data_IF_607561220151
#
_entry.id   IF_607561220151
#
_cell.length_a   1.000
_cell.length_b   1.000
_cell.length_c   1.000
_cell.angle_alpha   90.00
_cell.angle_beta   90.00
_cell.angle_gamma   90.00
#
_symmetry.space_group_name_H-M   'P 1'
#
loop_
_entity.id
_entity.type
_entity.pdbx_description
1 polymer ?
#
# COMPACT_ATOMS: atom_id res chain seq x y z
N UNK A 1 73.32 54.10 -20.46
CA UNK A 1 72.77 54.64 -21.63
C UNK A 1 72.31 52.98 -21.91
N UNK A 2 71.31 53.34 -22.52
CA UNK A 2 69.88 52.04 -23.23
C UNK A 2 70.98 51.33 -24.23
N UNK A 3 70.24 50.56 -24.90
CA UNK A 3 69.05 49.20 -24.87
C UNK A 3 69.58 48.01 -25.11
N UNK A 4 68.77 47.16 -24.14
CA UNK A 4 67.89 46.17 -24.30
C UNK A 4 68.76 44.86 -25.73
N UNK A 5 68.66 43.58 -25.80
CA UNK A 5 68.05 42.81 -26.74
C UNK A 5 67.76 41.11 -26.03
N UNK A 6 66.13 40.86 -26.69
CA UNK A 6 65.77 39.56 -25.68
C UNK A 6 65.69 38.72 -26.56
N UNK A 7 65.96 37.61 -25.90
CA UNK A 7 66.11 36.03 -26.73
C UNK A 7 64.65 35.57 -25.85
N UNK A 8 63.59 35.20 -26.89
CA UNK A 8 62.44 34.74 -26.51
C UNK A 8 62.02 32.94 -26.82
N UNK A 9 62.52 32.74 -25.63
CA UNK A 9 62.36 31.19 -25.40
C UNK A 9 60.86 30.64 -25.49
N UNK A 10 60.35 29.95 -26.60
CA UNK A 10 59.03 29.33 -27.06
C UNK A 10 59.28 28.07 -25.93
N UNK A 11 58.16 27.98 -24.85
CA UNK A 11 57.77 26.67 -24.67
C UNK A 11 56.21 26.70 -24.67
N UNK A 12 55.79 25.82 -25.64
CA UNK A 12 54.42 25.07 -25.73
C UNK A 12 54.31 24.29 -24.61
N UNK A 13 53.00 25.13 -23.56
CA UNK A 13 52.81 24.27 -22.20
C UNK A 13 51.00 24.05 -23.50
N UNK A 14 51.16 22.85 -23.59
CA UNK A 14 49.47 22.44 -23.81
C UNK A 14 48.75 21.65 -22.48
N UNK A 15 48.27 22.89 -22.04
CA UNK A 15 47.15 22.50 -21.04
C UNK A 15 45.82 22.11 -21.48
N UNK A 16 46.20 20.40 -21.08
CA UNK A 16 44.82 19.14 -21.13
C UNK A 16 44.18 19.19 -20.30
N UNK A 17 42.79 20.37 -20.87
CA UNK A 17 42.00 20.36 -19.72
C UNK A 17 40.81 19.02 -19.96
N UNK A 18 40.64 18.20 -19.03
CA UNK A 18 39.87 17.15 -18.36
C UNK A 18 39.03 17.51 -18.15
N UNK A 19 37.76 17.65 -18.97
CA UNK A 19 36.31 17.61 -18.19
C UNK A 19 35.63 16.64 -17.76
N UNK A 20 35.85 16.28 -16.61
CA UNK A 20 34.90 15.60 -16.31
C UNK A 20 33.35 15.79 -16.24
N UNK A 21 32.74 15.92 -17.49
CA UNK A 21 31.30 15.29 -17.10
C UNK A 21 30.43 14.45 -16.51
N UNK A 22 30.09 14.71 -14.91
CA UNK A 22 29.60 14.04 -14.47
C UNK A 22 28.09 13.95 -14.99
N UNK A 23 27.91 12.63 -16.07
CA UNK A 23 26.55 12.50 -15.57
C UNK A 23 25.61 12.49 -14.76
N UNK A 24 25.18 13.23 -14.10
CA UNK A 24 24.16 13.31 -13.02
C UNK A 24 22.69 12.76 -14.23
N UNK A 25 22.77 11.66 -14.20
CA UNK A 25 21.37 10.66 -14.51
C UNK A 25 20.28 10.96 -13.34
N UNK A 26 19.42 11.90 -13.77
CA UNK A 26 17.95 12.24 -12.78
C UNK A 26 17.84 10.89 -12.57
N UNK A 27 17.44 10.60 -10.87
CA UNK A 27 17.36 9.43 -10.49
C UNK A 27 15.84 9.28 -10.99
N UNK A 28 15.50 8.40 -11.95
CA UNK A 28 13.91 8.16 -12.70
C UNK A 28 12.94 7.52 -10.97
N UNK A 29 12.00 8.80 -11.09
CA UNK A 29 10.78 8.93 -9.95
C UNK A 29 10.72 6.75 -9.84
N UNK A 30 10.43 6.87 -8.78
CA UNK A 30 9.92 5.20 -8.15
C UNK A 30 8.75 5.03 -8.80
N UNK A 31 7.90 5.96 -8.91
CA UNK A 31 6.79 6.32 -9.41
C UNK A 31 6.44 6.77 -10.73
N UNK A 32 5.82 6.15 -11.62
CA UNK A 32 5.33 6.17 -13.18
C UNK A 32 4.55 7.57 -13.01
N UNK A 33 3.54 7.92 -12.29
CA UNK A 33 2.59 9.27 -12.75
C UNK A 33 2.49 9.78 -11.60
N UNK A 34 1.79 11.27 -11.77
CA UNK A 34 1.55 12.29 -10.49
C UNK A 34 0.15 12.05 -10.60
N UNK A 35 -0.55 13.02 -9.47
CA UNK A 35 -2.00 12.70 -9.54
C UNK A 35 -2.65 11.61 -8.98
N UNK A 36 -4.19 11.08 -9.35
CA UNK A 36 -4.56 10.17 -9.06
C UNK A 36 -4.99 9.76 -7.31
N UNK A 37 -5.13 8.55 -7.30
CA UNK A 37 -5.36 8.41 -5.61
C UNK A 37 -3.82 7.62 -5.24
N UNK A 38 -3.44 7.86 -3.84
CA UNK A 38 -3.08 6.97 -3.33
C UNK A 38 -3.96 6.30 -1.91
N UNK A 39 -4.33 4.80 -2.05
CA UNK A 39 -4.84 4.29 -1.29
C UNK A 39 -3.63 3.22 -0.37
N UNK A 40 -4.17 3.22 0.99
CA UNK A 40 -3.03 2.74 1.93
C UNK A 40 -3.89 1.99 2.71
N UNK A 41 -3.59 0.66 2.87
CA UNK A 41 -3.87 -0.31 3.70
C UNK A 41 -3.47 -1.14 4.40
N UNK A 42 -4.18 -1.61 5.79
CA UNK A 42 -2.97 -2.80 6.73
C UNK A 42 -2.89 -4.27 5.62
N UNK A 43 -3.82 -4.49 5.10
CA UNK A 43 -3.80 -6.42 4.52
C UNK A 43 -3.88 -6.49 2.84
N UNK A 44 -3.30 -6.70 2.53
CA UNK A 44 -3.51 -7.50 1.21
C UNK A 44 -4.60 -7.55 0.65
N UNK A 45 -5.85 -7.36 1.54
CA UNK A 45 -7.16 -7.95 0.83
C UNK A 45 -7.96 -6.95 1.02
N UNK A 46 -7.56 -5.38 2.19
CA UNK A 46 -8.67 -4.44 2.50
C UNK A 46 -8.86 -3.46 1.47
N UNK A 47 -8.00 -3.51 0.32
CA UNK A 47 -8.40 -2.38 -0.41
C UNK A 47 -9.75 -3.05 -1.18
N UNK A 48 -9.73 -4.82 -2.05
CA UNK A 48 -10.60 -5.15 -3.06
C UNK A 48 -11.64 -5.11 -1.75
N UNK A 49 -11.85 -5.21 -0.25
CA UNK A 49 -13.24 -5.72 0.17
C UNK A 49 -13.38 -4.53 0.80
N UNK A 50 -13.08 -3.44 1.27
CA UNK A 50 -13.56 -1.89 1.51
C UNK A 50 -13.46 -0.55 1.22
N UNK A 51 -12.52 -0.89 0.27
CA UNK A 51 -12.19 0.53 -0.90
C UNK A 51 -12.56 0.37 -2.61
N UNK A 52 -13.15 -0.47 -2.49
CA UNK A 52 -14.14 -1.22 -3.79
C UNK A 52 -15.48 -1.03 -3.65
N UNK A 53 -16.34 -0.45 -4.74
CA UNK A 53 -15.98 -0.39 -6.15
C UNK A 53 -14.95 0.63 -6.59
N UNK A 54 -15.12 2.10 -5.49
CA UNK A 54 -14.11 3.07 -5.97
C UNK A 54 -12.64 2.79 -6.72
N UNK A 55 -11.96 1.95 -5.83
CA UNK A 55 -11.03 1.12 -6.71
C UNK A 55 -10.89 0.75 -7.84
N UNK A 56 -11.60 0.06 -8.08
CA UNK A 56 -12.43 -0.99 -9.06
C UNK A 56 -12.30 0.70 -10.28
N UNK A 57 -13.30 1.33 -10.07
CA UNK A 57 -13.11 2.47 -11.36
C UNK A 57 -12.41 2.99 -11.73
N UNK A 58 -11.70 3.89 -10.52
CA UNK A 58 -10.49 4.24 -10.73
C UNK A 58 -9.39 3.40 -11.90
N UNK A 59 -9.09 2.34 -11.79
CA UNK A 59 -8.38 1.45 -12.57
C UNK A 59 -8.63 1.51 -14.02
N UNK A 60 -10.25 0.94 -14.03
CA UNK A 60 -10.54 1.17 -15.29
C UNK A 60 -10.85 2.29 -15.99
N UNK A 61 -10.67 3.46 -15.57
CA UNK A 61 -10.55 4.71 -16.44
C UNK A 61 -9.21 5.44 -16.22
N UNK A 62 -8.20 4.46 -16.39
CA UNK A 62 -6.54 4.58 -16.25
C UNK A 62 -6.26 5.68 -14.93
N UNK A 63 -7.26 5.79 -14.41
CA UNK A 63 -6.08 6.68 -12.89
C UNK A 63 -5.06 6.43 -12.32
N UNK A 64 -4.11 7.07 -12.05
CA UNK A 64 -2.89 7.06 -11.50
C UNK A 64 -2.50 6.53 -9.94
N UNK A 65 -2.97 5.41 -9.81
CA UNK A 65 -3.47 4.18 -8.10
C UNK A 65 -2.33 3.83 -7.58
N UNK A 66 -1.79 4.52 -6.40
CA UNK A 66 -0.23 4.21 -5.75
C UNK A 66 -1.06 2.91 -4.31
N UNK A 67 -0.83 1.68 -4.26
CA UNK A 67 -1.43 1.32 -3.24
C UNK A 67 -0.31 0.64 -2.30
N UNK A 68 -0.79 1.37 -0.87
CA UNK A 68 0.33 0.85 -0.25
C UNK A 68 -0.07 0.51 1.14
N UNK A 69 0.63 -1.17 1.26
CA UNK A 69 0.27 -2.02 2.21
C UNK A 69 1.32 -2.65 3.18
N UNK A 70 0.83 -1.73 4.48
CA UNK A 70 1.78 -1.75 5.84
C UNK A 70 1.70 -3.24 5.87
N UNK A 71 1.02 -4.23 6.45
CA UNK A 71 1.39 -5.76 6.74
C UNK A 71 1.83 -6.41 5.59
N UNK A 72 2.03 -7.51 6.34
CA UNK A 72 2.03 -8.86 5.10
C UNK A 72 0.80 -9.31 5.14
N UNK A 73 -0.13 -9.38 6.14
CA UNK A 73 -1.19 -10.35 6.62
C UNK A 73 -1.24 -11.69 6.65
N UNK A 74 0.25 -12.18 7.55
CA UNK A 74 0.32 -13.29 7.58
C UNK A 74 -0.02 -14.01 8.77
N UNK A 75 -0.74 -13.49 9.39
CA UNK A 75 -1.67 -14.42 10.73
C UNK A 75 -0.20 -15.41 11.26
N UNK A 76 0.25 -14.64 11.77
CA UNK A 76 1.64 -15.87 12.04
C UNK A 76 2.58 -16.37 11.74
N UNK A 77 2.00 -16.67 10.48
CA UNK A 77 2.22 -18.07 9.43
C UNK A 77 3.71 -17.65 8.79
N UNK A 78 4.05 -18.86 8.73
CA UNK A 78 6.15 -18.10 7.99
C UNK A 78 5.55 -18.84 7.03
N UNK A 79 6.78 -18.35 6.07
CA UNK A 79 6.56 -19.26 4.68
C UNK A 79 6.02 -18.33 3.58
N UNK A 80 5.70 -18.56 2.99
CA UNK A 80 5.02 -18.39 1.77
C UNK A 80 4.01 -17.47 1.50
N UNK A 81 2.99 -17.76 2.59
CA UNK A 81 1.97 -17.44 2.89
C UNK A 81 1.59 -15.97 2.43
N UNK A 82 2.15 -15.01 2.96
CA UNK A 82 2.39 -13.09 2.79
C UNK A 82 2.43 -13.27 1.30
N UNK A 83 3.32 -14.33 0.75
CA UNK A 83 4.10 -13.75 -0.42
C UNK A 83 2.59 -14.25 -1.45
N UNK A 84 2.43 -15.45 -1.12
CA UNK A 84 1.33 -15.51 -1.80
C UNK A 84 -0.19 -14.45 -2.22
N UNK A 85 -0.48 -14.07 -0.63
CA UNK A 85 -1.46 -12.94 -0.32
C UNK A 85 -0.89 -11.68 -1.77
N UNK A 86 0.18 -11.46 -1.60
CA UNK A 86 0.53 -10.14 -2.51
C UNK A 86 0.29 -10.63 -4.02
N UNK A 87 0.52 -11.76 -4.24
CA UNK A 87 0.31 -12.52 -5.28
C UNK A 87 -0.87 -12.46 -6.12
N UNK A 88 -1.99 -12.77 -4.75
CA UNK A 88 -3.05 -12.42 -5.18
C UNK A 88 -4.03 -11.16 -5.61
N UNK A 89 -3.31 -10.51 -4.73
CA UNK A 89 -3.90 -9.02 -5.16
C UNK A 89 -3.49 -8.28 -6.24
N UNK A 90 -1.48 -8.94 -6.82
CA UNK A 90 -1.47 -8.33 -7.82
C UNK A 90 -2.37 -9.20 -9.32
N UNK A 91 -2.71 -10.62 -9.19
CA UNK A 91 -3.66 -10.75 -9.92
C UNK A 91 -4.91 -10.10 -9.67
N UNK A 92 -6.09 -9.50 -8.55
CA UNK A 92 -6.85 -8.73 -8.69
C UNK A 92 -6.72 -7.40 -9.38
N UNK A 93 -5.73 -6.47 -9.22
CA UNK A 93 -5.93 -5.65 -10.04
C UNK A 93 -5.32 -5.56 -11.42
N UNK A 94 -4.85 -7.05 -11.84
CA UNK A 94 -4.34 -6.97 -13.27
C UNK A 94 -6.03 -7.77 -13.81
N UNK A 95 -6.90 -8.28 -13.24
CA UNK A 95 -8.34 -8.47 -13.22
C UNK A 95 -8.67 -7.08 -13.75
N UNK A 96 -8.85 -6.51 -12.90
CA UNK A 96 -9.48 -5.43 -13.00
C UNK A 96 -9.01 -4.17 -14.05
N UNK A 97 -7.86 -4.13 -14.39
CA UNK A 97 -7.05 -3.66 -15.32
C UNK A 97 -6.96 -4.72 -16.76
N UNK A 98 -8.26 -5.38 -16.89
CA UNK A 98 -8.71 -6.68 -18.15
C UNK A 98 -6.77 -7.04 -18.83
N UNK A 99 -6.15 -7.23 -17.73
CA UNK A 99 -4.76 -7.81 -18.11
C UNK A 99 -4.73 -8.84 -16.99
N UNK A 100 -5.70 -10.64 -17.52
CA UNK A 100 -5.57 -11.23 -16.50
C UNK A 100 -4.12 -12.02 -16.83
N UNK A 101 -3.64 -12.50 -16.08
CA UNK A 101 -2.32 -13.12 -15.82
C UNK A 101 -0.86 -11.45 -16.05
N UNK A 102 -1.25 -10.78 -16.38
CA UNK A 102 -0.76 -9.38 -15.70
C UNK A 102 0.91 -9.48 -15.12
N UNK A 103 1.89 -9.23 -15.78
CA UNK A 103 3.32 -9.66 -14.81
C UNK A 103 3.55 -8.07 -14.38
N UNK A 104 4.05 -8.46 -12.98
CA UNK A 104 4.42 -7.48 -12.35
C UNK A 104 6.10 -6.64 -12.51
N UNK A 105 6.76 -5.48 -12.46
CA UNK A 105 8.21 -5.37 -12.62
C UNK A 105 8.26 -4.88 -11.30
N UNK A 106 9.67 -5.59 -9.97
CA UNK A 106 10.08 -4.63 -9.37
C UNK A 106 11.00 -3.98 -9.48
N UNK A 107 10.93 -2.50 -8.75
CA UNK A 107 11.83 -1.31 -8.59
C UNK A 107 11.94 -1.30 -7.04
N UNK A 108 13.16 -1.28 -6.86
CA UNK A 108 13.73 -1.03 -5.33
C UNK A 108 13.93 0.73 -5.47
N UNK A 109 13.69 1.10 -4.53
CA UNK A 109 13.51 2.80 -3.95
C UNK A 109 14.26 2.85 -2.80
N UNK A 110 14.76 3.92 -2.53
CA UNK A 110 14.77 4.16 -0.60
C UNK A 110 14.24 5.59 -0.11
N UNK A 111 13.40 5.50 0.85
CA UNK A 111 12.45 6.21 1.54
C UNK A 111 12.34 6.51 2.79
N UNK A 112 12.70 7.41 3.57
CA UNK A 112 12.33 7.73 5.00
C UNK A 112 13.53 6.52 5.46
N UNK A 113 14.54 6.30 5.10
CA UNK A 113 15.45 5.31 5.27
C UNK A 113 15.50 3.80 5.27
N UNK A 114 14.58 3.66 4.69
CA UNK A 114 13.75 2.33 4.22
C UNK A 114 14.16 2.01 2.63
N UNK A 115 14.40 1.11 2.52
CA UNK A 115 14.19 0.29 1.17
C UNK A 115 13.00 -0.69 0.81
N UNK A 116 12.88 0.19 0.14
CA UNK A 116 10.81 -0.25 -0.53
C UNK A 116 10.94 -1.04 -1.69
N UNK A 117 10.18 -1.61 -1.54
CA UNK A 117 9.84 -2.61 -3.24
C UNK A 117 8.42 -2.46 -3.68
N UNK A 118 8.97 -1.60 -4.64
CA UNK A 118 7.43 -0.73 -5.83
C UNK A 118 7.20 -2.14 -6.77
N UNK A 119 6.07 -2.49 -6.86
CA UNK A 119 5.79 -3.54 -7.86
C UNK A 119 5.10 -2.39 -9.08
N UNK A 120 5.08 -2.57 -10.28
CA UNK A 120 4.34 -1.91 -11.36
C UNK A 120 4.21 -2.82 -12.23
N UNK A 121 2.69 -3.10 -12.64
CA UNK A 121 2.10 -3.79 -13.65
C UNK A 121 2.50 -3.78 -15.03
N UNK A 122 3.12 -4.50 -15.55
CA UNK A 122 3.47 -4.16 -17.03
C UNK A 122 2.19 -3.96 -17.78
N UNK A 123 2.94 -2.85 -19.28
CA UNK A 123 1.56 -2.28 -19.73
C UNK A 123 0.47 -1.44 -19.20
N UNK A 124 0.33 -1.55 -17.38
CA UNK A 124 -0.23 -0.92 -16.94
C UNK A 124 0.41 -0.03 -15.64
N UNK A 125 1.55 0.90 -16.31
CA UNK A 125 2.26 1.77 -15.35
C UNK A 125 1.58 2.49 -14.12
N UNK A 126 0.76 3.33 -14.99
CA UNK A 126 -0.01 3.70 -14.05
C UNK A 126 -0.82 3.21 -12.35
N UNK A 127 -0.39 1.92 -12.56
CA UNK A 127 -1.02 0.84 -11.08
C UNK A 127 0.39 0.41 -10.74
N UNK A 128 0.90 0.75 -9.23
CA UNK A 128 2.04 0.63 -8.46
C UNK A 128 1.24 -0.10 -7.29
N UNK A 129 2.08 -1.45 -6.47
CA UNK A 129 1.89 -1.33 -5.34
C UNK A 129 3.51 -0.93 -4.40
N UNK A 130 3.26 -0.56 -2.96
CA UNK A 130 4.49 -1.06 -2.17
C UNK A 130 3.78 -1.65 -1.24
N UNK A 131 4.71 -2.44 -0.68
CA UNK A 131 4.25 -3.72 0.33
C UNK A 131 5.84 -3.14 1.30
N UNK A 132 5.29 -3.67 2.36
CA UNK A 132 5.94 -2.83 4.15
C UNK A 132 6.81 -4.20 4.31
N UNK A 133 5.37 -5.12 4.40
CA UNK A 133 5.11 -6.34 4.81
C UNK A 133 5.70 -6.02 6.34
N UNK A 134 5.30 -5.36 7.44
CA UNK A 134 5.23 -5.53 8.65
C UNK A 134 4.36 -6.87 8.90
N UNK A 135 4.90 -7.20 10.47
CA UNK A 135 3.91 -8.44 10.75
C UNK A 135 2.67 -7.59 11.27
N UNK A 136 1.83 -8.81 10.99
CA UNK A 136 -0.01 -8.88 11.51
C UNK A 136 -0.04 -8.60 12.96
N UNK A 137 -0.83 -8.03 13.04
CA UNK A 137 -1.32 -7.28 14.49
C UNK A 137 -2.30 -8.31 14.89
N UNK A 138 -2.47 -9.36 14.40
CA UNK A 138 -3.68 -10.17 15.17
C UNK A 138 -5.05 -9.58 15.68
N UNK A 139 -6.02 -10.04 15.80
CA UNK A 139 -7.56 -9.94 16.04
C UNK A 139 -7.95 -8.55 16.68
N UNK A 140 -6.84 -8.54 18.05
CA UNK A 140 -6.79 -7.30 19.28
C UNK A 140 -5.37 -7.23 19.48
N UNK A 141 -4.94 -6.61 18.19
CA UNK A 141 -3.66 -6.01 18.08
C UNK A 141 -2.51 -6.82 19.19
N UNK A 142 -2.62 -7.55 19.13
CA UNK A 142 -1.60 -8.66 20.49
C UNK A 142 -0.74 -9.11 19.41
N UNK A 143 -0.82 -9.21 18.12
CA UNK A 143 0.35 -9.43 17.20
C UNK A 143 0.64 -11.55 17.80
N UNK A 144 1.98 -11.96 16.47
CA UNK A 144 1.56 -13.20 16.78
C UNK A 144 2.63 -13.56 17.46
N UNK A 145 2.73 -14.82 18.14
CA UNK A 145 4.16 -15.15 18.40
C UNK A 145 5.09 -15.60 17.66
N UNK A 146 5.03 -16.07 16.67
CA UNK A 146 6.27 -16.08 15.29
C UNK A 146 6.44 -14.79 15.12
N UNK A 147 6.40 -13.58 15.41
CA UNK A 147 6.13 -12.31 14.57
C UNK A 147 7.00 -11.62 15.93
N UNK A 148 6.42 -11.68 17.21
CA UNK A 148 7.33 -11.79 18.50
C UNK A 148 6.15 -10.67 18.89
N UNK A 149 5.34 -11.32 18.68
CA UNK A 149 3.78 -10.44 19.55
C UNK A 149 4.34 -8.49 19.05
N UNK A 150 4.55 -8.38 17.96
CA UNK A 150 4.45 -6.91 17.26
C UNK A 150 3.31 -7.02 16.38
N UNK A 151 2.80 -5.62 16.43
CA UNK A 151 1.56 -4.51 16.37
C UNK A 151 1.90 -3.25 15.64
N UNK A 152 0.86 -3.12 14.49
CA UNK A 152 0.65 -1.75 14.69
C UNK A 152 0.29 -0.78 15.15
N UNK A 153 -0.89 -1.27 16.36
CA UNK A 153 -1.01 -0.54 17.10
C UNK A 153 -0.24 -0.79 18.13
N UNK A 154 0.21 -1.56 18.66
CA UNK A 154 1.71 -1.55 19.55
C UNK A 154 3.06 -0.28 19.36
N UNK A 155 3.07 -0.34 17.90
CA UNK A 155 4.32 0.79 17.86
C UNK A 155 3.53 2.11 17.79
N UNK A 156 2.35 2.17 17.20
CA UNK A 156 1.49 3.64 17.11
C UNK A 156 1.31 4.21 18.22
N UNK A 157 0.86 2.97 19.95
CA UNK A 157 0.82 3.60 21.13
C UNK A 157 2.26 4.02 21.61
N UNK A 158 3.21 3.46 21.21
CA UNK A 158 4.97 3.60 22.35
C UNK A 158 5.06 1.97 22.89
N UNK A 159 4.20 1.26 22.96
CA UNK A 159 4.65 0.00 23.69
C UNK A 159 5.35 -0.95 23.25
N UNK A 160 6.26 -0.56 21.86
CA UNK A 160 7.28 -1.02 20.89
C UNK A 160 8.12 0.30 20.07
N UNK A 161 9.01 0.26 20.30
CA UNK A 161 9.86 1.05 19.69
C UNK A 161 9.83 0.82 17.83
N UNK A 162 9.90 -0.36 17.89
CA UNK A 162 9.69 -0.73 16.05
C UNK A 162 9.04 -2.08 15.80
N UNK A 163 8.85 -1.93 14.84
CA UNK A 163 8.59 -3.27 13.71
C UNK A 163 9.57 -3.71 13.06
N UNK A 164 10.09 -5.48 12.59
CA UNK A 164 10.74 -5.64 11.57
C UNK A 164 9.91 -6.85 10.65
N UNK A 165 10.07 -5.72 9.28
CA UNK A 165 9.49 -6.79 8.18
C UNK A 165 9.32 -8.27 8.38
N UNK A 166 8.69 -8.99 7.80
CA UNK A 166 8.73 -10.78 8.07
C UNK A 166 9.65 -11.38 7.17
N UNK A 167 10.12 -10.70 6.03
CA UNK A 167 11.07 -11.31 5.31
C UNK A 167 12.59 -10.46 5.75
N UNK A 168 12.71 -9.58 6.96
CA UNK A 168 13.58 -8.90 7.42
C UNK A 168 14.83 -7.49 6.67
N UNK A 169 13.47 -7.36 5.56
CA UNK A 169 14.01 -6.52 4.84
C UNK A 169 14.72 -4.67 5.14
N UNK A 170 13.96 -4.96 6.11
CA UNK A 170 13.35 -3.59 6.94
C UNK A 170 12.90 -3.86 8.62
N UNK A 171 13.13 -2.50 8.62
CA UNK A 171 12.93 -2.14 10.05
C UNK A 171 12.24 -0.81 10.55
N UNK A 172 11.25 -0.35 10.68
CA UNK A 172 10.22 0.32 10.86
C UNK A 172 9.95 1.40 12.53
N UNK A 173 10.75 2.37 12.85
CA UNK A 173 10.09 3.01 13.98
C UNK A 173 8.66 3.68 13.48
N UNK A 174 7.93 4.08 14.13
CA UNK A 174 6.74 5.12 14.05
C UNK A 174 7.19 5.94 13.38
N UNK A 175 8.48 7.08 13.10
CA UNK A 175 8.89 8.19 12.78
C UNK A 175 9.37 7.44 11.26
N UNK A 176 10.54 6.27 11.11
CA UNK A 176 10.93 5.93 9.91
C UNK A 176 9.39 5.68 9.20
N UNK A 177 8.09 5.03 9.66
CA UNK A 177 7.21 4.44 9.05
C UNK A 177 6.44 5.61 8.02
N UNK A 178 5.92 7.33 9.33
CA UNK A 178 5.70 8.17 8.79
C UNK A 178 6.57 9.30 7.36
N UNK A 179 8.34 9.10 7.79
CA UNK A 179 8.38 9.16 6.40
C UNK A 179 8.72 8.46 5.40
N UNK A 180 7.88 7.20 5.70
CA UNK A 180 8.38 6.37 4.71
C UNK A 180 6.76 7.17 3.50
N UNK A 181 5.50 7.25 4.20
CA UNK A 181 3.71 7.23 3.87
C UNK A 181 4.69 8.51 3.23
N UNK A 182 4.80 9.89 4.23
CA UNK A 182 4.67 11.08 3.46
C UNK A 182 5.54 11.85 2.75
N UNK A 183 7.01 10.52 2.24
CA UNK A 183 7.92 10.42 1.21
C UNK A 183 6.91 10.02 -0.09
N UNK A 184 6.39 9.07 0.24
CA UNK A 184 5.17 8.52 -0.94
C UNK A 184 4.17 9.62 -1.82
N UNK A 185 3.40 10.36 -0.84
CA UNK A 185 2.99 11.11 -0.69
C UNK A 185 2.85 12.34 -1.44
N UNK A 186 4.49 12.97 -1.17
CA UNK A 186 5.04 14.19 -1.57
C UNK A 186 5.59 13.60 -3.18
N UNK A 187 6.11 12.76 -3.62
CA UNK A 187 6.35 12.54 -4.52
C UNK A 187 4.63 12.03 -5.99
N UNK A 188 4.06 11.19 -4.98
CA UNK A 188 3.19 11.24 -5.83
C UNK A 188 2.09 12.40 -6.05
N UNK A 189 1.71 13.50 -5.42
CA UNK A 189 1.01 14.69 -5.28
C UNK A 189 -0.16 13.85 -5.56
N UNK A 190 -0.81 12.53 -5.05
CA UNK A 190 -2.31 12.33 -5.15
C UNK A 190 -3.14 13.56 -4.83
N UNK A 191 -4.36 13.29 -5.78
CA UNK A 191 -5.77 14.03 -5.62
C UNK A 191 -6.58 13.41 -4.35
N UNK A 192 -6.58 12.28 -4.21
CA UNK A 192 -6.82 11.71 -3.34
C UNK A 192 -5.69 10.43 -2.33
N UNK A 193 -6.29 10.59 -0.70
CA UNK A 193 -5.67 10.11 -0.33
C UNK A 193 -6.61 8.91 0.52
N UNK A 194 -6.51 7.43 0.07
CA UNK A 194 -8.11 6.73 0.80
C UNK A 194 -7.33 5.70 1.52
N UNK A 195 -7.73 5.50 2.90
CA UNK A 195 -7.50 4.91 3.97
C UNK A 195 -8.65 4.12 4.74
N UNK A 196 -8.39 3.19 5.67
CA UNK A 196 -9.80 2.34 6.48
C UNK A 196 -9.88 3.59 7.13
N UNK A 197 -10.68 2.95 8.17
CA UNK A 197 -11.29 4.21 9.21
C UNK A 197 -10.27 4.94 10.56
N UNK A 198 -10.19 5.71 10.49
CA UNK A 198 -9.21 6.29 11.44
C UNK A 198 -9.85 6.80 12.77
N UNK A 199 -11.26 6.76 13.11
CA UNK A 199 -12.01 7.58 13.73
C UNK A 199 -12.59 6.43 14.55
N UNK A 200 -13.10 5.08 14.48
CA UNK A 200 -13.68 4.58 15.34
C UNK A 200 -12.38 3.63 16.38
N UNK A 201 -12.75 3.46 17.59
CA UNK A 201 -12.42 3.47 18.48
C UNK A 201 -11.39 1.42 19.09
N UNK A 202 -10.00 1.66 19.13
CA UNK A 202 -9.86 0.21 19.77
C UNK A 202 -10.84 -0.33 20.61
N UNK A 203 -11.19 0.08 21.58
CA UNK A 203 -12.49 -0.26 22.02
C UNK A 203 -13.34 -1.03 22.00
N UNK A 204 -14.22 -0.91 20.77
CA UNK A 204 -15.00 -1.39 19.99
C UNK A 204 -15.30 -2.30 20.01
N UNK A 205 -16.73 -3.26 20.52
CA UNK A 205 -16.38 -4.52 20.42
C UNK A 205 -17.93 -4.70 19.78
N UNK A 206 -17.92 -6.41 19.27
CA UNK A 206 -19.12 -6.93 18.74
C UNK A 206 -19.72 -6.20 17.17
N UNK A 207 -20.57 -5.69 16.71
CA UNK A 207 -20.66 -5.62 15.35
C UNK A 207 -20.00 -3.92 15.25
N UNK A 208 -19.57 -3.46 16.31
CA UNK A 208 -18.71 -2.12 15.98
C UNK A 208 -17.09 -2.67 16.21
N UNK A 209 -16.59 -3.52 16.44
CA UNK A 209 -15.30 -4.03 16.28
C UNK A 209 -14.74 -4.02 14.86
N UNK A 210 -13.56 -3.36 14.68
CA UNK A 210 -12.83 -3.36 13.16
C UNK A 210 -11.25 -3.68 13.91
N UNK A 211 -10.68 -4.30 12.66
CA UNK A 211 -9.31 -4.64 13.33
C UNK A 211 -7.99 -3.61 13.63
N UNK A 212 -7.72 -4.08 14.48
CA UNK A 212 -6.50 -2.97 15.17
C UNK A 212 -5.59 -2.34 14.17
N UNK A 213 -4.74 -3.28 13.08
CA UNK A 213 -4.28 -3.00 12.04
C UNK A 213 -5.00 -1.68 10.91
N UNK A 214 -6.04 -1.96 10.87
CA UNK A 214 -6.74 -1.05 10.15
C UNK A 214 -6.86 0.16 10.40
N UNK A 215 -7.51 0.52 11.70
CA UNK A 215 -7.17 2.02 12.77
C UNK A 215 -6.36 2.46 12.79
N UNK A 216 -5.13 1.51 13.07
CA UNK A 216 -3.82 2.04 13.34
C UNK A 216 -3.49 2.78 11.74
N UNK A 217 -3.37 1.74 10.66
CA UNK A 217 -2.81 2.22 9.50
C UNK A 217 -3.98 3.22 9.03
N UNK A 218 -4.67 3.70 8.99
CA UNK A 218 -5.63 4.67 8.77
C UNK A 218 -5.00 6.15 9.86
N UNK A 219 -4.73 6.03 11.00
CA UNK A 219 -4.02 6.68 11.89
C UNK A 219 -2.54 7.51 11.35
N UNK A 220 -1.76 6.68 10.81
CA UNK A 220 -0.84 6.80 10.81
C UNK A 220 -0.39 7.42 9.41
N UNK A 221 -1.06 7.60 8.37
CA UNK A 221 -1.88 8.11 7.17
C UNK A 221 -2.03 9.84 7.53
N UNK A 222 -3.27 9.53 8.59
CA UNK A 222 -3.98 10.60 8.81
C UNK A 222 -3.22 11.87 9.13
N UNK A 223 -2.22 11.40 10.64
CA UNK A 223 -1.33 12.26 11.25
C UNK A 223 -0.03 12.51 10.50
N UNK A 224 0.34 11.57 9.42
CA UNK A 224 1.21 11.97 8.05
C UNK A 224 0.47 13.41 6.93
N UNK A 225 -0.72 13.57 7.15
CA UNK A 225 -1.54 14.59 6.52
C UNK A 225 -1.56 15.67 7.42
N UNK A 226 -2.14 15.51 8.55
CA UNK A 226 -2.15 16.47 9.43
C UNK A 226 -0.39 17.59 9.91
N UNK A 227 0.47 16.15 9.50
CA UNK A 227 1.97 17.01 9.81
C UNK A 227 2.55 17.88 8.33
N UNK A 228 1.19 17.49 7.28
CA UNK A 228 1.93 18.66 6.28
C UNK A 228 2.20 17.51 5.18
N UNK A 229 1.90 16.49 4.91
CA UNK A 229 2.04 15.76 3.97
C UNK A 229 0.70 15.48 2.63
N UNK A 230 1.23 15.72 1.38
CA UNK A 230 0.01 15.95 0.01
C UNK A 230 -0.76 17.23 0.89
N UNK A 231 -1.31 18.37 1.05
CA UNK A 231 -1.68 19.30 1.67
C UNK A 231 -2.86 19.40 0.83
N UNK A 232 -2.83 19.03 -0.46
CA UNK A 232 -3.63 19.48 -1.14
C UNK A 232 -4.97 17.83 -1.51
N UNK A 233 -4.66 17.06 -0.90
CA UNK A 233 -4.89 15.54 -1.40
C UNK A 233 -6.37 15.79 -0.37
N UNK A 234 -7.10 15.29 -1.01
CA UNK A 234 -8.95 14.63 -0.01
C UNK A 234 -8.08 13.29 0.63
N UNK A 235 -8.09 13.49 2.29
CA UNK A 235 -7.98 12.28 3.17
C UNK A 235 -9.38 11.55 2.92
N UNK A 236 -9.67 10.43 2.87
CA UNK A 236 -10.95 9.61 2.49
C UNK A 236 -10.90 8.35 3.09
N UNK A 237 -11.68 8.01 4.33
CA UNK A 237 -11.62 6.59 5.05
C UNK A 237 -12.80 5.86 4.91
N UNK A 238 -12.62 4.30 4.74
CA UNK A 238 -13.54 3.37 4.20
C UNK A 238 -13.56 3.09 5.48
N UNK A 239 -14.94 2.26 6.33
CA UNK A 239 -15.56 1.41 7.38
C UNK A 239 -14.90 0.37 6.84
N UNK A 240 -14.35 -0.53 7.75
CA UNK A 240 -14.17 -2.11 7.59
C UNK A 240 -14.83 -2.98 8.12
N UNK A 241 -14.82 -4.01 9.14
CA UNK A 241 -15.96 -5.18 9.71
C UNK A 241 -17.24 -5.03 9.80
N UNK A 242 -16.75 -3.39 10.33
CA UNK A 242 -18.30 -3.52 10.93
C UNK A 242 -19.42 -3.53 9.61
N UNK A 243 -19.55 -3.01 8.25
CA UNK A 243 -20.18 -2.57 7.52
C UNK A 243 -21.00 -4.25 7.23
N UNK A 244 -20.27 -4.74 7.81
CA UNK A 244 -21.40 -6.15 7.57
C UNK A 244 -22.69 -6.58 8.31
N UNK A 245 -23.13 -5.45 9.29
CA UNK A 245 -24.14 -4.98 9.93
C UNK A 245 -24.91 -3.87 9.05
N UNK A 246 -23.97 -3.55 8.33
CA UNK A 246 -25.14 -2.28 7.63
C UNK A 246 -26.21 -2.91 6.41
N UNK A 247 -26.86 -1.96 5.94
CA UNK A 247 -27.74 -2.32 4.58
C UNK A 247 -26.75 -2.78 3.65
N UNK A 248 -26.63 -3.90 1.91
CA UNK A 248 -26.34 -3.69 1.15
C UNK A 248 -25.89 -2.28 0.47
N UNK A 249 -24.99 -1.72 0.22
CA UNK A 249 -25.14 -0.41 -1.33
C UNK A 249 -24.74 -1.09 -1.83
N UNK A 250 -24.39 -2.45 -2.81
CA UNK A 250 -24.02 -3.17 -4.23
C UNK A 250 -25.08 -4.08 -3.87
N UNK A 251 -26.46 -4.06 -4.67
CA UNK A 251 -27.40 -5.03 -5.07
C UNK A 251 -26.66 -6.31 -5.60
N UNK A 252 -27.11 -7.42 -5.37
CA UNK A 252 -26.49 -9.38 -5.82
C UNK A 252 -26.43 -8.58 -7.62
N UNK A 253 -27.30 -7.49 -8.21
CA UNK A 253 -27.55 -7.49 -9.53
C UNK A 253 -26.90 -6.20 -10.42
N UNK A 254 -26.32 -5.91 -9.75
CA UNK A 254 -24.96 -4.21 -10.17
C UNK A 254 -24.07 -4.98 -10.48
N UNK A 255 -23.87 -4.82 -11.65
CA UNK A 255 -22.04 -4.64 -12.23
C UNK A 255 -21.15 -4.32 -11.52
N UNK A 256 -21.27 -3.53 -10.42
CA UNK A 256 -20.05 -3.29 -9.70
C UNK A 256 -20.11 -4.22 -8.31
N UNK A 257 -21.29 -4.68 -8.25
CA UNK A 257 -21.11 -6.30 -7.19
C UNK A 257 -20.44 -7.11 -7.89
N UNK A 258 -20.84 -7.77 -9.46
CA UNK A 258 -20.10 -8.36 -9.85
C UNK A 258 -18.46 -8.25 -9.93
N UNK A 259 -18.15 -6.91 -10.21
CA UNK A 259 -17.06 -6.74 -10.66
C UNK A 259 -16.17 -6.52 -9.41
N UNK A 260 -16.51 -6.46 -8.46
CA UNK A 260 -15.74 -6.41 -7.27
C UNK A 260 -15.49 -7.87 -6.55
N UNK A 261 -16.87 -8.44 -6.86
CA UNK A 261 -16.57 -10.09 -7.05
C UNK A 261 -15.54 -10.57 -8.02
N UNK A 262 -15.52 -10.88 -8.77
CA UNK A 262 -14.66 -11.07 -9.92
C UNK A 262 -13.16 -10.46 -9.27
N UNK A 263 -13.18 -9.44 -8.96
CA UNK A 263 -11.67 -8.95 -8.65
C UNK A 263 -11.70 -10.03 -7.28
N UNK A 264 -12.15 -9.75 -6.04
CA UNK A 264 -11.86 -10.52 -4.98
C UNK A 264 -11.34 -12.02 -5.41
N UNK A 265 -11.93 -12.84 -6.06
CA UNK A 265 -11.90 -14.19 -6.24
C UNK A 265 -10.96 -14.64 -7.63
N UNK A 266 -10.14 -13.38 -8.06
CA UNK A 266 -8.72 -12.98 -8.64
C UNK A 266 -7.49 -13.32 -7.56
N UNK A 267 -7.92 -12.83 -6.70
CA UNK A 267 -7.09 -12.94 -5.13
C UNK A 267 -7.55 -14.08 -4.40
N UNK A 268 -8.97 -14.44 -4.19
CA UNK A 268 -9.11 -15.58 -3.24
C UNK A 268 -8.20 -17.17 -3.83
N UNK A 269 -7.97 -16.86 -5.22
CA UNK A 269 -7.37 -18.29 -5.51
C UNK A 269 -5.83 -18.42 -4.99
N UNK A 270 -5.07 -17.28 -4.59
CA UNK A 270 -3.96 -17.12 -3.93
C UNK A 270 -3.95 -17.62 -2.51
N UNK A 271 -5.29 -17.61 -1.67
CA UNK A 271 -5.65 -17.13 -0.29
C UNK A 271 -6.73 -18.56 -0.17
N UNK A 272 -5.78 -19.86 0.60
CA UNK A 272 -6.86 -20.63 0.85
C UNK A 272 -7.25 -20.73 2.39
N UNK A 273 -7.24 -19.40 2.77
CA UNK A 273 -8.01 -19.32 3.96
C UNK A 273 -8.85 -18.35 3.86
N UNK A 274 -9.48 -17.79 2.76
CA UNK A 274 -10.98 -17.16 2.41
C UNK A 274 -11.41 -18.33 1.62
N UNK A 275 -13.03 -17.86 1.32
CA UNK A 275 -13.58 -18.82 0.61
C UNK A 275 -13.47 -18.50 -1.05
N UNK A 276 -13.90 -19.84 -1.56
CA UNK A 276 -13.31 -19.48 -2.99
C UNK A 276 -14.11 -18.98 -4.05
N UNK A 277 -15.29 -19.15 -3.76
CA UNK A 277 -17.08 -18.39 -3.96
C UNK A 277 -17.87 -17.72 -3.58
N UNK A 278 -18.44 -17.04 -4.29
CA UNK A 278 -19.34 -16.34 -3.30
C UNK A 278 -20.15 -17.06 -2.97
N UNK A 279 -20.94 -18.29 -3.29
CA UNK A 279 -21.83 -19.67 -2.67
C UNK A 279 -20.77 -20.02 -1.41
N UNK A 280 -19.49 -20.17 -1.25
CA UNK A 280 -18.83 -20.86 -0.63
C UNK A 280 -18.91 -19.65 0.48
N UNK A 281 -18.43 -18.40 0.36
CA UNK A 281 -18.89 -17.00 1.25
C UNK A 281 -20.39 -17.25 2.24
N UNK A 282 -21.29 -17.35 1.49
CA UNK A 282 -22.47 -17.06 1.96
C UNK A 282 -22.52 -18.69 2.90
N UNK A 283 -22.24 -19.55 2.08
CA UNK A 283 -22.98 -20.65 3.12
C UNK A 283 -21.91 -20.29 4.52
N UNK A 284 -20.62 -20.37 4.22
CA UNK A 284 -20.03 -20.29 5.60
C UNK A 284 -20.83 -18.91 6.60
N UNK A 285 -20.50 -17.88 5.87
CA UNK A 285 -21.38 -16.36 6.73
C UNK A 285 -22.62 -16.96 7.75
N UNK A 286 -23.49 -17.73 6.98
CA UNK A 286 -24.62 -18.12 7.49
C UNK A 286 -24.87 -18.97 8.46
N UNK A 287 -23.93 -20.06 8.54
CA UNK A 287 -23.56 -21.29 9.25
C UNK A 287 -22.72 -20.36 10.27
N UNK A 288 -22.16 -19.37 10.63
CA UNK A 288 -21.65 -19.00 11.66
C UNK A 288 -20.51 -19.33 11.90
N UNK A 289 -19.47 -20.04 10.70
CA UNK A 289 -18.35 -19.99 10.41
C UNK A 289 -17.61 -19.44 9.26
N UNK A 290 -18.43 -18.32 9.23
CA UNK A 290 -17.33 -17.13 7.51
C UNK A 290 -17.13 -15.93 8.94
N UNK A 291 -16.14 -15.23 7.92
CA UNK A 291 -15.87 -14.04 8.28
C UNK A 291 -16.72 -12.54 8.12
N UNK A 292 -17.75 -13.01 7.25
CA UNK A 292 -18.10 -11.72 6.93
C UNK A 292 -17.90 -11.27 5.32
N UNK A 293 -17.52 -12.42 4.31
CA UNK A 293 -16.41 -11.97 3.13
C UNK A 293 -18.06 -11.53 2.11
N UNK A 294 -19.13 -12.72 2.27
CA UNK A 294 -20.31 -12.23 1.46
C UNK A 294 -21.19 -10.97 2.01
N UNK A 295 -21.14 -10.34 3.46
CA UNK A 295 -21.15 -9.32 3.35
C UNK A 295 -20.64 -8.03 2.67
N UNK A 296 -19.27 -8.41 3.01
CA UNK A 296 -18.36 -7.01 2.78
C UNK A 296 -18.09 -6.73 1.26
N UNK A 297 -18.65 -7.98 0.47
CA UNK A 297 -18.76 -8.05 -1.07
C UNK A 297 -19.71 -7.08 -1.55
N UNK A 298 -21.04 -7.12 -0.76
CA UNK A 298 -21.80 -6.43 -0.85
C UNK A 298 -22.13 -4.86 -0.68
N UNK A 299 -21.15 -4.41 -0.07
CA UNK A 299 -20.76 -3.28 0.92
C UNK A 299 -19.73 -2.16 0.47
N UNK A 300 -19.63 -0.94 0.06
CA UNK A 300 -18.85 0.06 0.72
C UNK A 300 -19.70 1.31 1.78
N UNK A 301 -18.82 1.69 2.55
CA UNK A 301 -18.97 2.52 3.62
C UNK A 301 -17.99 3.67 3.54
N UNK A 302 -18.00 5.08 3.33
CA UNK A 302 -17.07 6.08 4.03
C UNK A 302 -17.74 6.11 5.24
N UNK A 303 -16.67 6.54 6.52
CA UNK A 303 -16.19 7.03 7.12
C UNK A 303 -16.40 8.49 7.69
N UNK A 304 -17.57 8.70 8.02
CA UNK A 304 -18.36 10.26 8.13
C UNK A 304 -18.13 11.45 9.19
#
# INVERSE_FOLDING_TARGET
>A
MTPASISNSFFLSVLIIVIFIFNLAAASSPFSCQGGSVYVVAHPDDDLLFQSPDLLHEIRVHACVTTIFLTSGDAGIPGSYSEARESGNEAAYASMASRPNGTWQTTLTQMGGQILRVRTLDGRPELQKVWLRLPDGNSLGEGFSGTGNTSLQKLYQGDITKMEATDGSARYTLNALKDVISGILKIRKPNNIRVQDFKREYTSLGNEHDHPDHLTAARIVRDAVADGAAPKAKLIGYAGYPISHHPSTLPSNSTDFEAKKEAFFAYAAFDSRVCQNYDDCEQRDVSGHGQGYSYWLQREYYIV
#
